data_IF_004862808118
#
_entry.id   IF_004862808118
#
_cell.length_a   1.000
_cell.length_b   1.000
_cell.length_c   1.000
_cell.angle_alpha   90.00
_cell.angle_beta   90.00
_cell.angle_gamma   90.00
#
_symmetry.space_group_name_H-M   'P 1'
#
loop_
_entity.id
_entity.type
_entity.pdbx_description
1 polymer ?
#
# COMPACT_ATOMS: atom_id res chain seq x y z
N UNK A 1 6.55 8.58 -2.60
CA UNK A 1 7.96 7.99 -2.24
C UNK A 1 8.03 6.57 -2.04
N UNK A 2 6.95 6.05 -1.79
CA UNK A 2 6.76 4.32 -1.76
C UNK A 2 7.35 3.95 -3.10
N UNK A 3 6.62 4.32 -4.37
CA UNK A 3 7.12 4.28 -5.87
C UNK A 3 8.31 4.02 -6.17
N UNK A 4 9.05 4.96 -5.75
CA UNK A 4 10.35 5.08 -5.88
C UNK A 4 10.98 3.79 -5.18
N UNK A 5 10.96 3.34 -3.66
CA UNK A 5 11.40 2.31 -3.49
C UNK A 5 10.96 0.72 -4.03
N UNK A 6 10.31 0.42 -4.79
CA UNK A 6 9.77 -0.49 -4.84
C UNK A 6 9.75 -0.87 -6.33
N UNK A 7 9.95 0.45 -7.38
CA UNK A 7 11.09 0.17 -8.35
C UNK A 7 9.70 -0.55 -9.69
N UNK A 8 10.37 -0.79 -10.51
CA UNK A 8 9.42 -1.49 -11.90
C UNK A 8 8.92 -2.85 -11.70
N UNK A 9 9.07 -3.45 -10.87
CA UNK A 9 8.58 -4.46 -10.65
C UNK A 9 7.22 -4.33 -9.12
N UNK A 10 7.49 -3.81 -8.55
CA UNK A 10 6.89 -3.66 -7.17
C UNK A 10 5.27 -3.68 -7.72
N UNK A 11 4.19 -3.74 -6.46
CA UNK A 11 3.09 -3.19 -6.51
C UNK A 11 3.12 -2.41 -5.48
N UNK A 12 2.01 -1.16 -6.05
CA UNK A 12 1.91 -0.45 -5.07
C UNK A 12 -0.18 -0.19 -5.16
N UNK A 13 -0.84 -0.77 -4.17
CA UNK A 13 -2.06 0.07 -4.05
C UNK A 13 -2.46 0.66 -2.79
N UNK A 14 -3.20 1.99 -3.22
CA UNK A 14 -4.01 3.13 -2.29
C UNK A 14 -5.16 2.46 -2.13
N UNK A 15 -5.77 2.51 -0.65
CA UNK A 15 -7.32 1.98 -0.39
C UNK A 15 -7.87 3.32 0.20
N UNK A 16 -8.61 4.16 0.32
CA UNK A 16 -9.02 5.31 0.22
C UNK A 16 -10.92 4.99 0.54
N UNK A 17 -11.32 5.58 1.71
CA UNK A 17 -13.07 5.69 1.53
C UNK A 17 -13.98 7.32 1.11
N UNK A 18 -12.95 7.63 0.88
CA UNK A 18 -13.20 9.43 0.02
C UNK A 18 -13.34 9.47 -0.70
N UNK A 19 -13.98 9.39 -2.04
CA UNK A 19 -13.70 9.58 -3.76
C UNK A 19 -13.17 10.47 -4.00
N UNK A 20 -13.34 11.71 -3.72
CA UNK A 20 -12.67 12.90 -3.78
C UNK A 20 -11.25 13.20 -3.15
N UNK A 21 -10.71 12.44 -1.90
CA UNK A 21 -9.48 12.35 -1.86
C UNK A 21 -8.93 11.07 -2.57
N UNK A 22 -9.46 10.12 -3.56
CA UNK A 22 -8.62 9.45 -4.29
C UNK A 22 -8.31 10.59 -5.83
N UNK A 23 -9.22 11.24 -5.77
CA UNK A 23 -9.08 12.00 -7.39
C UNK A 23 -8.20 12.96 -7.44
N UNK A 24 -8.05 13.59 -5.53
CA UNK A 24 -6.63 14.41 -5.64
C UNK A 24 -5.34 13.56 -5.53
N UNK A 25 -5.24 12.51 -5.04
CA UNK A 25 -3.89 11.51 -5.08
C UNK A 25 -3.85 11.27 -6.51
N UNK A 26 -4.62 10.66 -7.12
CA UNK A 26 -4.39 10.64 -8.97
C UNK A 26 -4.32 12.17 -9.45
N UNK A 27 -4.38 13.05 -9.11
CA UNK A 27 -4.25 14.28 -9.84
C UNK A 27 -2.36 14.76 -9.31
N UNK A 28 -2.41 14.41 -7.76
CA UNK A 28 -0.63 14.97 -7.70
C UNK A 28 0.34 13.25 -8.14
N UNK A 29 -0.51 12.36 -8.18
CA UNK A 29 0.63 11.02 -8.92
C UNK A 29 0.98 11.41 -10.31
N UNK A 30 -0.02 11.90 -11.36
CA UNK A 30 0.08 12.28 -12.19
C UNK A 30 0.64 13.61 -12.90
N UNK A 31 0.43 14.62 -11.59
CA UNK A 31 1.41 15.92 -11.92
C UNK A 31 3.22 15.49 -11.13
N UNK A 32 3.20 14.92 -10.32
CA UNK A 32 4.81 14.54 -10.61
C UNK A 32 5.10 13.32 -11.51
N UNK A 33 4.30 12.83 -12.36
CA UNK A 33 5.43 11.94 -13.19
C UNK A 33 5.35 13.17 -14.07
N UNK A 34 4.73 14.32 -14.65
CA UNK A 34 4.88 14.95 -15.76
C UNK A 34 5.89 16.07 -15.32
N UNK A 35 6.00 16.49 -13.95
CA UNK A 35 7.00 17.85 -13.38
C UNK A 35 8.02 17.05 -13.09
N UNK A 36 8.04 15.95 -12.63
CA UNK A 36 9.59 15.50 -11.31
C UNK A 36 10.96 14.75 -12.21
N UNK A 37 11.99 15.83 -12.08
CA UNK A 37 13.24 15.06 -13.01
C UNK A 37 13.16 13.49 -12.32
N UNK A 38 13.04 12.95 -11.04
CA UNK A 38 13.05 12.19 -10.31
C UNK A 38 12.49 10.95 -11.19
N UNK A 39 11.29 11.49 -11.98
CA UNK A 39 10.68 9.94 -12.44
C UNK A 39 11.48 9.91 -13.78
N UNK A 40 12.08 10.72 -14.64
CA UNK A 40 13.17 10.26 -15.51
C UNK A 40 14.40 9.68 -15.48
N UNK A 41 14.98 9.40 -13.69
CA UNK A 41 15.87 9.03 -13.33
C UNK A 41 15.66 7.78 -12.41
N UNK A 42 14.75 7.48 -11.93
CA UNK A 42 14.11 6.39 -11.15
C UNK A 42 13.41 5.43 -12.10
N UNK A 43 13.35 4.14 -11.64
CA UNK A 43 12.33 3.63 -11.61
C UNK A 43 11.24 3.86 -10.58
N UNK A 44 9.75 4.03 -11.00
CA UNK A 44 8.56 3.88 -10.25
C UNK A 44 7.66 3.63 -10.56
N UNK A 45 7.03 2.65 -9.08
CA UNK A 45 6.00 1.59 -9.18
C UNK A 45 4.59 2.80 -8.68
N UNK A 46 4.15 3.04 -10.16
CA UNK A 46 2.90 4.07 -9.70
C UNK A 46 1.58 3.24 -8.97
N UNK A 47 1.17 4.03 -7.67
CA UNK A 47 0.29 3.32 -7.38
C UNK A 47 -1.34 3.87 -7.73
N UNK A 48 -1.42 2.51 -7.69
CA UNK A 48 -3.26 2.06 -8.39
C UNK A 48 -3.99 2.24 -7.36
N UNK A 49 -5.26 3.23 -7.12
CA UNK A 49 -6.29 3.61 -6.25
C UNK A 49 -7.26 3.09 -6.06
N UNK A 50 -8.19 2.90 -4.97
CA UNK A 50 -9.50 2.16 -4.87
C UNK A 50 -10.34 2.83 -4.03
N UNK A 51 -11.40 3.24 -4.25
CA UNK A 51 -12.50 3.87 -3.25
C UNK A 51 -12.91 2.45 -2.56
N UNK A 52 -12.85 2.45 -1.13
CA UNK A 52 -13.56 1.69 -0.18
C UNK A 52 -12.89 1.43 0.97
N UNK A 53 -13.40 0.84 1.50
CA UNK A 53 -13.17 0.16 3.34
C UNK A 53 -12.47 -0.84 3.09
N UNK A 54 -10.71 -0.44 3.54
CA UNK A 54 -9.79 -1.45 3.78
C UNK A 54 -10.40 -2.44 4.87
N UNK A 55 -11.44 -2.24 5.72
CA UNK A 55 -12.10 -3.80 6.28
C UNK A 55 -12.99 -4.45 5.97
N UNK A 56 -12.84 -3.83 4.59
CA UNK A 56 -14.09 -4.54 3.87
C UNK A 56 -13.52 -5.49 2.80
N UNK A 57 -12.30 -5.60 2.25
CA UNK A 57 -11.42 -6.66 1.05
C UNK A 57 -11.36 -8.07 1.80
N UNK A 58 -11.61 -8.26 0.00
CA UNK A 58 -11.87 -10.03 -0.02
C UNK A 58 -10.50 -10.60 0.84
N UNK A 59 -11.07 -11.57 1.08
CA UNK A 59 -9.97 -12.81 1.90
C UNK A 59 -8.88 -13.28 0.82
N UNK A 60 -10.05 -13.55 -0.29
CA UNK A 60 -8.85 -14.01 -1.58
C UNK A 60 -8.27 -13.31 -2.33
N UNK A 61 -7.63 -12.12 -1.36
CA UNK A 61 -6.60 -11.31 -1.95
C UNK A 61 -5.00 -11.79 -1.74
N UNK A 62 -4.68 -11.83 -2.75
CA UNK A 62 -3.31 -12.17 -1.97
C UNK A 62 -2.20 -11.43 -1.16
N UNK A 63 -1.51 -11.61 0.16
CA UNK A 63 -1.01 -11.05 1.12
C UNK A 63 0.13 -9.91 0.48
N UNK A 64 0.63 -9.28 1.09
CA UNK A 64 1.10 -8.00 1.06
C UNK A 64 2.33 -7.90 1.72
N UNK A 65 3.75 -7.83 1.31
CA UNK A 65 4.71 -7.38 2.43
C UNK A 65 5.22 -6.47 2.65
N UNK A 66 4.55 -5.51 2.62
CA UNK A 66 4.23 -4.48 3.13
C UNK A 66 2.73 -3.71 3.34
N UNK A 67 2.17 -3.35 4.21
CA UNK A 67 0.99 -2.60 4.88
C UNK A 67 1.27 -1.58 5.67
N UNK A 68 0.90 -0.20 5.09
CA UNK A 68 1.39 0.97 5.79
C UNK A 68 -0.90 1.45 6.16
N UNK A 69 -0.97 1.60 7.47
CA UNK A 69 -2.62 2.14 7.62
C UNK A 69 -2.14 4.01 8.33
N UNK A 70 -2.65 4.22 7.82
CA UNK A 70 -2.53 6.12 8.23
C UNK A 70 -3.54 6.48 8.82
N UNK A 71 -4.56 5.14 9.88
CA UNK A 71 -5.44 5.44 11.03
C UNK A 71 -5.18 4.92 11.80
N UNK A 72 -6.16 5.05 12.57
CA UNK A 72 -6.01 4.17 14.35
C UNK A 72 -6.86 2.57 13.99
N UNK A 73 -6.46 1.90 14.39
CA UNK A 73 -6.85 0.14 13.91
C UNK A 73 -8.01 0.13 15.53
N UNK A 74 -9.02 -0.60 15.52
CA UNK A 74 -9.24 -1.06 16.69
C UNK A 74 -9.07 -2.30 16.74
N UNK A 75 -8.53 -2.83 17.70
CA UNK A 75 -8.63 -4.20 18.41
C UNK A 75 -8.85 -5.21 17.92
N UNK A 76 -10.55 -4.77 17.67
CA UNK A 76 -10.71 -5.86 16.68
C UNK A 76 -10.89 -6.65 15.57
N UNK A 77 -10.40 -5.47 14.96
CA UNK A 77 -10.18 -5.26 13.81
C UNK A 77 -8.34 -5.55 13.33
N UNK A 78 -7.43 -5.89 14.42
CA UNK A 78 -6.08 -6.20 13.91
C UNK A 78 -5.93 -7.18 13.02
N UNK A 79 -6.86 -8.24 13.57
CA UNK A 79 -5.89 -10.11 12.81
C UNK A 79 -6.86 -9.52 11.81
N UNK A 80 -7.70 -8.80 10.86
CA UNK A 80 -7.85 -9.18 9.93
C UNK A 80 -7.07 -8.15 8.78
N UNK A 81 -6.06 -7.26 9.43
CA UNK A 81 -5.11 -6.11 8.52
C UNK A 81 -3.72 -7.47 8.71
N UNK A 82 -3.29 -7.68 9.86
CA UNK A 82 -2.42 -8.84 9.97
C UNK A 82 -2.55 -10.07 8.73
N UNK A 83 -3.82 -10.66 8.34
CA UNK A 83 -3.99 -11.55 8.15
C UNK A 83 -3.60 -11.81 6.55
N UNK A 84 -3.32 -10.22 6.60
CA UNK A 84 -3.06 -9.36 4.94
C UNK A 84 -1.94 -9.58 4.61
N UNK A 85 -0.83 -9.78 5.01
CA UNK A 85 0.41 -9.82 5.27
C UNK A 85 1.17 -10.96 4.60
N UNK A 86 2.06 -10.92 4.16
CA UNK A 86 2.76 -12.22 3.75
C UNK A 86 3.81 -13.09 4.69
N UNK A 87 4.02 -13.85 4.86
CA UNK A 87 5.04 -14.49 5.97
C UNK A 87 6.41 -13.81 5.41
N UNK A 88 6.69 -12.99 6.61
CA UNK A 88 7.44 -11.75 7.05
C UNK A 88 7.11 -10.52 6.09
N UNK A 89 6.38 -10.08 6.02
CA UNK A 89 5.22 -8.99 5.76
C UNK A 89 5.47 -8.36 7.38
N UNK A 90 5.24 -6.83 6.92
CA UNK A 90 5.72 -5.85 8.02
C UNK A 90 4.16 -4.93 7.59
N UNK A 91 3.34 -5.32 8.58
CA UNK A 91 2.02 -3.57 8.94
C UNK A 91 2.52 -2.77 10.13
N UNK A 92 2.54 -1.56 9.28
CA UNK A 92 2.73 -0.11 10.00
C UNK A 92 1.53 0.17 10.64
N UNK A 93 0.70 0.39 12.31
CA UNK A 93 -0.75 0.68 12.08
C UNK A 93 -0.50 1.20 13.55
N UNK A 94 -1.21 2.34 13.56
CA UNK A 94 -1.28 3.15 15.05
C UNK A 94 -2.26 1.92 15.41
N UNK A 95 -1.90 1.53 16.81
CA UNK A 95 -3.11 0.97 17.74
C UNK A 95 -3.01 1.73 19.34
N UNK A 96 -4.11 1.78 19.82
CA UNK A 96 -4.22 2.19 21.59
C UNK A 96 -3.43 3.64 21.59
N UNK A 97 -2.89 4.77 20.58
CA UNK A 97 -2.01 5.35 20.71
C UNK A 97 -0.96 5.51 20.89
N UNK A 98 -0.38 4.56 19.88
CA UNK A 98 1.01 3.84 19.59
C UNK A 98 1.05 3.28 18.47
N UNK A 99 1.94 4.05 17.40
CA UNK A 99 2.31 3.53 15.99
C UNK A 99 3.16 2.19 16.37
N UNK A 100 2.88 1.03 15.96
CA UNK A 100 2.88 -0.44 15.76
C UNK A 100 3.60 -0.99 14.77
N UNK A 101 4.32 -1.69 14.66
CA UNK A 101 5.28 -2.75 13.46
C UNK A 101 5.03 -4.18 14.11
N UNK A 102 4.11 -4.62 13.15
CA UNK A 102 3.87 -5.82 12.98
C UNK A 102 4.54 -6.83 11.95
N UNK A 103 5.08 -7.67 12.77
CA UNK A 103 5.78 -8.63 11.55
C UNK A 103 4.93 -10.02 11.68
N UNK A 104 4.45 -10.53 10.35
CA UNK A 104 3.96 -11.93 10.31
C UNK A 104 5.47 -12.92 10.30
N UNK A 105 5.40 -13.65 11.42
CA UNK A 105 6.77 -14.69 11.44
C UNK A 105 6.18 -15.96 10.96
N UNK A 106 5.51 -16.43 10.93
CA UNK A 106 4.74 -17.47 10.13
C UNK A 106 3.34 -17.88 9.77
N UNK A 107 2.62 -18.85 9.92
CA UNK A 107 1.27 -19.13 8.91
C UNK A 107 0.50 -18.52 10.19
N UNK A 108 0.20 -18.67 11.33
CA UNK A 108 -0.54 -17.77 12.63
C UNK A 108 0.53 -16.86 13.61
N UNK A 109 1.58 -16.99 13.84
CA UNK A 109 2.28 -16.41 14.66
C UNK A 109 3.01 -14.86 13.94
N UNK A 110 2.90 -14.00 14.91
CA UNK A 110 3.12 -12.70 15.10
C UNK A 110 4.02 -11.85 16.08
N UNK A 111 4.74 -10.92 15.57
CA UNK A 111 5.48 -10.42 16.45
C UNK A 111 5.55 -9.02 16.28
N UNK A 112 4.76 -7.92 17.48
CA UNK A 112 4.99 -6.97 17.64
C UNK A 112 5.85 -5.73 18.18
N UNK A 113 6.10 -4.81 17.30
CA UNK A 113 7.31 -3.33 18.35
C UNK A 113 6.31 -2.27 18.36
N UNK A 114 6.37 -1.79 19.58
CA UNK A 114 6.27 -0.12 19.52
C UNK A 114 6.73 0.78 18.73
N UNK A 115 6.73 1.37 18.22
CA UNK A 115 7.62 2.70 17.70
C UNK A 115 7.90 3.76 18.24
N UNK A 116 6.43 4.69 18.27
CA UNK A 116 6.27 5.46 18.95
C UNK A 116 5.06 6.18 19.64
N UNK A 117 4.60 7.20 20.08
CA UNK A 117 3.31 7.16 20.74
C UNK A 117 2.51 7.95 19.10
N UNK A 118 1.40 8.32 19.22
CA UNK A 118 1.09 8.92 18.08
C UNK A 118 -0.38 8.87 18.01
N UNK A 119 -1.43 10.29 17.82
CA UNK A 119 -2.87 10.37 17.53
C UNK A 119 -3.00 10.41 15.85
N UNK A 120 -3.95 9.61 15.79
CA UNK A 120 -4.25 9.19 14.60
C UNK A 120 -6.50 9.22 14.22
N UNK A 121 -6.73 9.64 13.59
CA UNK A 121 -8.17 9.34 13.03
C UNK A 121 -8.64 7.69 13.56
N UNK A 122 -9.25 7.46 13.85
CA UNK A 122 -10.18 5.79 13.82
C UNK A 122 -10.30 5.05 12.10
N UNK A 123 -10.46 3.99 12.16
CA UNK A 123 -10.60 3.35 10.47
C UNK A 123 -12.45 3.27 10.96
N UNK A 124 -12.90 3.80 9.71
CA UNK A 124 -14.82 3.56 9.79
C UNK A 124 -14.71 2.00 9.58
N UNK A 125 -15.18 1.79 10.62
CA UNK A 125 -16.04 0.03 10.92
C UNK A 125 -16.94 0.08 10.10
N UNK A 126 -17.08 -0.92 8.84
CA UNK A 126 -18.06 -0.99 7.73
C UNK A 126 -19.54 -1.57 8.62
N UNK A 127 -20.57 -1.02 8.84
CA UNK A 127 -21.53 -1.70 9.06
C UNK A 127 -22.40 -2.68 8.67
N UNK A 128 -21.99 -2.53 7.15
CA UNK A 128 -22.59 -3.69 6.23
C UNK A 128 -21.33 -3.68 5.41
N UNK A 129 -21.21 -5.43 5.17
CA UNK A 129 -20.17 -5.46 4.01
C UNK A 129 -20.59 -5.58 2.64
N UNK A 130 -20.45 -4.35 1.76
CA UNK A 130 -20.75 -4.12 0.75
C UNK A 130 -19.90 -5.00 -0.41
N UNK A 131 -18.88 -5.68 0.51
CA UNK A 131 -17.50 -6.16 -0.51
C UNK A 131 -17.11 -4.72 -0.91
N UNK A 132 -15.45 -4.73 -0.99
CA UNK A 132 -14.47 -4.17 -2.15
C UNK A 132 -14.37 -4.65 -3.18
N UNK A 133 -14.88 -3.89 -3.80
CA UNK A 133 -14.80 -4.33 -5.84
C UNK A 133 -13.21 -4.52 -5.79
N UNK A 134 -13.11 -5.97 -6.44
CA UNK A 134 -11.92 -6.73 -7.15
C UNK A 134 -10.83 -5.63 -6.36
N UNK A 135 -9.56 -6.42 -5.91
CA UNK A 135 -8.16 -5.50 -5.86
C UNK A 135 -7.28 -5.37 -7.34
N UNK A 136 -6.92 -4.26 -7.55
CA UNK A 136 -6.62 -4.47 -9.14
C UNK A 136 -5.66 -5.63 -9.15
N UNK A 137 -5.44 -5.90 -10.53
CA UNK A 137 -4.53 -6.88 -10.52
C UNK A 137 -3.18 -7.28 -10.79
N UNK A 138 -2.35 -8.17 -9.71
CA UNK A 138 -1.25 -8.38 -9.46
C UNK A 138 -0.95 -8.58 -10.59
N UNK A 139 -0.69 -8.27 -12.08
CA UNK A 139 -0.24 -8.87 -13.05
C UNK A 139 0.97 -8.12 -13.35
N UNK A 140 2.25 -9.17 -14.11
CA UNK A 140 3.58 -8.30 -13.62
C UNK A 140 3.50 -7.70 -14.85
N UNK A 141 4.40 -6.39 -14.99
CA UNK A 141 4.93 -5.23 -15.61
C UNK A 141 4.58 -5.69 -17.12
N UNK A 142 4.00 -4.53 -17.97
CA UNK A 142 4.12 -4.65 -19.37
C UNK A 142 5.37 -4.80 -20.19
N UNK A 143 5.93 -5.38 -21.20
CA UNK A 143 7.35 -5.77 -21.22
C UNK A 143 7.74 -4.36 -22.21
N UNK A 144 6.68 -3.71 -22.45
CA UNK A 144 6.56 -2.12 -22.73
C UNK A 144 7.70 -1.19 -21.21
N UNK A 145 6.81 -1.52 -20.50
CA UNK A 145 7.48 -0.77 -18.87
C UNK A 145 8.78 -1.03 -18.31
N UNK A 146 8.84 -2.83 -18.72
CA UNK A 146 10.43 -3.43 -18.21
C UNK A 146 11.09 -3.01 -19.65
N UNK A 147 10.68 -3.07 -20.70
CA UNK A 147 12.21 -2.14 -21.47
C UNK A 147 12.01 -1.14 -21.38
N UNK A 148 11.33 -0.18 -20.79
CA UNK A 148 11.50 1.39 -20.56
C UNK A 148 12.45 1.49 -19.22
N UNK A 149 12.01 0.75 -18.64
CA UNK A 149 13.02 0.23 -17.68
C UNK A 149 15.06 0.06 -17.92
N UNK A 150 14.85 -0.71 -18.17
CA UNK A 150 16.20 -1.36 -18.63
C UNK A 150 16.82 -0.19 -19.57
N UNK A 151 15.97 0.36 -20.90
CA UNK A 151 16.76 1.87 -21.53
C UNK A 151 17.06 3.24 -20.40
N UNK A 152 15.84 3.13 -19.94
CA UNK A 152 16.55 4.42 -18.62
C UNK A 152 17.65 4.10 -17.87
N UNK A 153 18.02 2.61 -17.28
CA UNK A 153 19.20 2.25 -16.69
C UNK A 153 20.43 2.87 -17.11
N UNK A 154 20.29 2.32 -18.51
CA UNK A 154 21.52 2.14 -20.00
C UNK A 154 22.25 4.11 -19.71
N UNK A 155 20.84 4.46 -20.21
CA UNK A 155 21.05 6.13 -20.05
C UNK A 155 21.13 6.62 -18.97
N UNK A 156 20.84 6.35 -17.90
CA UNK A 156 21.25 7.45 -17.03
C UNK A 156 22.73 6.98 -16.09
N UNK A 157 23.58 5.25 -16.37
CA UNK A 157 24.46 5.20 -16.26
C UNK A 157 25.47 5.70 -17.16
N UNK A 158 25.56 6.59 -17.90
CA UNK A 158 26.31 7.12 -18.88
C UNK A 158 26.64 8.78 -18.35
#
# INVERSE_FOLDING_TARGET
MAGLMLGCHGINHGIEIHDDVVDYAEEKVGQFMRTSLAFDRYSFCEPEFVVGNCLDISPDVLGYDRIYCGAGCPNEHKSFLTNLLNINGILVVPLSDQLQAITRTGQTTFESKNILPVNFATLVVPVESKGLKSMPSRLPPTLQAICRGCIRKVISDK
#
